data_IF_984333955611
#
_entry.id   IF_984333955611
#
_cell.length_a   1.000
_cell.length_b   1.000
_cell.length_c   1.000
_cell.angle_alpha   90.00
_cell.angle_beta   90.00
_cell.angle_gamma   90.00
#
_symmetry.space_group_name_H-M   'P 1'
#
loop_
_entity.id
_entity.type
_entity.pdbx_description
1 polymer ?
#
# COMPACT_ATOMS: atom_id res chain seq x y z
N UNK A 1 -5.40 -21.68 -21.37
CA UNK A 1 -5.11 -20.32 -21.71
C UNK A 1 -5.69 -19.96 -20.25
N UNK A 2 -6.30 -20.19 -19.37
CA UNK A 2 -6.77 -19.18 -18.36
C UNK A 2 -6.37 -19.69 -17.23
N UNK A 3 -5.20 -20.82 -17.19
CA UNK A 3 -4.37 -21.56 -16.17
C UNK A 3 -2.97 -20.13 -16.11
N UNK A 4 -2.83 -20.19 -17.16
CA UNK A 4 -1.21 -19.54 -17.41
C UNK A 4 -1.37 -17.93 -16.80
N UNK A 5 -2.78 -17.12 -17.08
CA UNK A 5 -3.33 -16.04 -16.76
C UNK A 5 -3.43 -16.02 -14.82
N UNK A 6 -4.08 -16.90 -14.74
CA UNK A 6 -4.32 -16.94 -13.44
C UNK A 6 -2.84 -16.94 -12.38
N UNK A 7 -1.76 -17.52 -13.34
CA UNK A 7 -0.61 -17.99 -12.49
C UNK A 7 0.26 -16.58 -12.74
N UNK A 8 0.70 -15.65 -13.58
CA UNK A 8 0.85 -14.69 -14.48
C UNK A 8 0.20 -13.25 -12.87
N UNK A 9 -1.00 -13.42 -12.77
CA UNK A 9 -1.73 -12.39 -11.86
C UNK A 9 -1.05 -12.97 -10.23
N UNK A 10 -1.07 -13.70 -10.09
CA UNK A 10 -0.40 -14.55 -8.73
C UNK A 10 0.31 -13.73 -8.19
N UNK A 11 1.42 -14.42 -9.71
CA UNK A 11 2.92 -13.99 -9.34
C UNK A 11 2.85 -12.56 -9.41
N UNK A 12 2.24 -11.57 -10.17
CA UNK A 12 2.14 -10.02 -10.34
C UNK A 12 1.78 -9.45 -8.50
N UNK A 13 0.89 -10.56 -7.86
CA UNK A 13 0.63 -9.87 -6.82
C UNK A 13 1.23 -10.37 -5.63
N UNK A 14 2.21 -11.72 -5.84
CA UNK A 14 3.30 -12.23 -5.07
C UNK A 14 4.45 -10.97 -5.28
N UNK A 15 5.31 -10.66 -6.17
CA UNK A 15 6.06 -9.69 -6.24
C UNK A 15 5.76 -8.31 -5.47
N UNK A 16 4.25 -7.67 -5.60
CA UNK A 16 3.62 -6.24 -4.63
C UNK A 16 3.98 -7.10 -3.51
N UNK A 17 3.51 -7.91 -2.88
CA UNK A 17 3.55 -8.32 -1.49
C UNK A 17 4.76 -8.32 -0.82
N UNK A 18 6.24 -8.89 -1.86
CA UNK A 18 6.95 -8.60 -1.33
C UNK A 18 7.93 -7.36 -1.22
N UNK A 19 7.58 -6.31 -2.00
CA UNK A 19 7.61 -4.75 -2.05
C UNK A 19 6.83 -4.19 -0.60
N UNK A 20 5.67 -4.75 -0.56
CA UNK A 20 4.60 -4.24 0.90
C UNK A 20 5.69 -4.30 1.91
N UNK A 21 6.07 -5.89 2.26
CA UNK A 21 6.95 -6.38 3.19
C UNK A 21 8.16 -5.79 3.26
N UNK A 22 9.16 -5.62 2.36
CA UNK A 22 10.23 -4.55 2.58
C UNK A 22 10.19 -3.74 2.83
N UNK A 23 8.95 -2.48 2.52
CA UNK A 23 8.68 -1.71 3.44
C UNK A 23 8.60 -1.58 4.76
N UNK A 24 7.81 -2.39 5.14
CA UNK A 24 7.20 -2.72 6.67
C UNK A 24 8.41 -3.17 7.01
N UNK A 25 9.33 -4.02 6.71
CA UNK A 25 10.76 -4.54 7.27
C UNK A 25 11.77 -3.28 7.58
N UNK A 26 11.45 -2.35 6.52
CA UNK A 26 12.85 -1.00 7.00
C UNK A 26 12.27 -0.40 8.09
N UNK A 27 10.74 -0.20 8.38
CA UNK A 27 10.39 0.19 9.20
C UNK A 27 10.87 -0.24 10.74
N UNK A 28 10.56 -1.29 10.75
CA UNK A 28 10.88 -2.20 12.01
C UNK A 28 12.30 -2.15 12.04
N UNK A 29 13.33 -2.19 11.01
CA UNK A 29 15.13 -1.94 11.12
C UNK A 29 15.37 -0.56 11.49
N UNK A 30 14.11 0.53 10.95
CA UNK A 30 14.40 1.66 11.27
C UNK A 30 14.57 2.16 12.73
N UNK A 31 13.84 1.44 13.75
CA UNK A 31 13.66 1.13 15.13
C UNK A 31 12.92 2.37 15.66
N UNK A 32 11.65 2.55 14.41
CA UNK A 32 10.57 3.75 15.35
C UNK A 32 9.76 3.38 16.12
N UNK A 33 9.52 4.05 16.96
CA UNK A 33 8.33 3.92 18.28
C UNK A 33 7.51 4.53 18.62
N UNK A 34 7.85 5.91 17.57
CA UNK A 34 6.99 7.18 17.66
C UNK A 34 6.22 7.63 16.66
N UNK A 35 5.64 8.18 16.39
CA UNK A 35 5.00 8.69 15.03
C UNK A 35 6.03 10.14 14.54
N UNK A 36 7.10 10.61 15.16
CA UNK A 36 7.89 11.77 14.95
C UNK A 36 8.86 10.80 15.11
N UNK A 37 9.74 9.65 15.39
CA UNK A 37 10.33 8.64 14.61
C UNK A 37 10.17 8.27 13.55
N UNK A 38 8.92 7.79 13.51
CA UNK A 38 8.17 7.56 12.15
C UNK A 38 8.64 8.67 10.95
N UNK A 39 8.30 9.33 11.43
CA UNK A 39 8.22 10.98 9.73
C UNK A 39 10.12 11.09 9.81
N UNK A 40 10.56 11.28 10.95
CA UNK A 40 11.73 11.48 10.99
C UNK A 40 12.64 10.61 10.21
N UNK A 41 12.41 9.36 10.31
CA UNK A 41 13.22 8.00 9.70
C UNK A 41 12.79 7.45 8.37
N UNK A 42 11.30 7.68 7.83
CA UNK A 42 11.17 7.71 6.89
C UNK A 42 10.59 8.25 5.37
N UNK A 43 10.15 9.30 6.56
CA UNK A 43 9.89 10.48 5.62
C UNK A 43 11.12 11.16 4.47
N UNK A 44 12.43 10.82 4.60
CA UNK A 44 13.39 11.20 4.40
C UNK A 44 13.25 10.94 2.64
N UNK A 45 13.88 12.14 2.12
CA UNK A 45 14.70 11.34 0.37
C UNK A 45 15.43 10.28 0.10
N UNK A 46 16.18 10.04 1.11
CA UNK A 46 16.91 8.45 0.93
C UNK A 46 15.72 7.74 0.86
N UNK A 47 14.87 7.68 1.89
CA UNK A 47 13.63 6.56 2.01
C UNK A 47 13.07 6.57 0.97
N UNK A 48 12.64 7.44 0.39
CA UNK A 48 12.06 7.58 -1.05
C UNK A 48 12.42 6.85 -1.78
N UNK A 49 14.22 6.92 -2.19
CA UNK A 49 14.83 6.64 -2.91
C UNK A 49 14.95 5.37 -3.45
N UNK A 50 15.03 4.78 -1.58
CA UNK A 50 14.82 3.05 -1.48
C UNK A 50 12.92 2.59 -1.91
N UNK A 51 12.60 3.20 -1.92
CA UNK A 51 10.98 2.70 -1.91
C UNK A 51 11.09 2.89 -3.34
N UNK A 52 11.38 3.87 -4.10
CA UNK A 52 11.52 3.88 -5.83
C UNK A 52 12.43 2.91 -6.25
N UNK A 53 13.28 2.34 -5.84
CA UNK A 53 14.42 1.13 -6.51
C UNK A 53 13.37 -0.18 -5.87
N UNK A 54 13.10 -0.47 -5.01
CA UNK A 54 12.08 -1.43 -5.16
C UNK A 54 10.86 -1.38 -6.20
N UNK A 55 10.07 -0.56 -6.29
CA UNK A 55 8.97 -0.26 -7.34
C UNK A 55 9.21 -0.62 -8.87
N UNK A 56 10.49 -0.41 -9.05
CA UNK A 56 10.81 0.44 -10.78
C UNK A 56 11.08 -1.27 -11.54
N UNK A 57 11.18 -2.42 -10.91
CA UNK A 57 11.28 -3.34 -11.72
C UNK A 57 10.00 -3.62 -11.73
N UNK A 58 8.36 -3.12 -11.34
CA UNK A 58 7.28 -4.11 -11.04
C UNK A 58 6.11 -3.09 -11.73
N UNK A 59 6.16 -3.36 -12.95
CA UNK A 59 5.09 -2.56 -13.87
C UNK A 59 3.59 -2.63 -13.36
N UNK A 60 3.26 -3.55 -12.89
CA UNK A 60 1.65 -3.66 -11.92
C UNK A 60 1.66 -2.80 -10.44
N UNK A 61 3.00 -2.43 -9.81
CA UNK A 61 2.64 -1.23 -8.87
C UNK A 61 2.81 0.14 -9.45
N UNK A 62 1.79 1.15 -9.39
CA UNK A 62 1.63 1.81 -9.56
C UNK A 62 2.51 3.17 -8.62
N UNK A 63 1.94 2.36 -7.24
CA UNK A 63 2.42 3.30 -5.70
C UNK A 63 2.81 2.67 -4.85
N UNK A 64 3.92 2.84 -3.75
CA UNK A 64 4.08 2.49 -2.85
C UNK A 64 4.09 3.83 -1.56
N UNK A 65 3.34 3.55 -0.53
CA UNK A 65 3.54 5.02 0.26
C UNK A 65 3.83 4.36 1.57
N UNK A 66 4.35 5.07 2.55
CA UNK A 66 4.37 4.88 4.25
C UNK A 66 2.96 5.70 4.27
N UNK A 67 1.98 5.55 5.72
CA UNK A 67 1.35 6.35 6.26
C UNK A 67 1.38 6.71 7.37
N UNK A 68 1.46 7.71 8.62
CA UNK A 68 1.67 7.88 10.09
C UNK A 68 0.42 7.47 10.60
N UNK A 69 0.73 7.28 11.91
CA UNK A 69 -0.86 6.57 12.98
C UNK A 69 -1.64 7.66 12.59
N UNK A 70 -2.04 8.97 12.42
CA UNK A 70 -2.91 9.78 11.96
C UNK A 70 -3.18 9.98 10.79
N UNK A 71 -2.92 9.14 10.18
CA UNK A 71 -3.72 8.74 8.41
C UNK A 71 -2.95 9.52 7.46
N UNK A 72 -1.80 10.78 8.22
CA UNK A 72 -0.65 11.23 6.67
C UNK A 72 0.16 10.81 5.70
N UNK A 73 0.01 10.86 4.71
CA UNK A 73 0.64 10.44 3.83
C UNK A 73 2.33 10.91 4.27
N UNK A 74 3.48 10.44 4.36
CA UNK A 74 4.53 10.92 5.29
C UNK A 74 5.65 10.12 3.94
N UNK A 75 5.66 9.54 3.02
CA UNK A 75 6.22 9.20 1.68
C UNK A 75 5.87 8.67 1.04
N UNK A 76 5.74 8.39 -0.52
CA UNK A 76 5.14 8.26 -1.28
C UNK A 76 6.05 8.00 -2.71
N UNK A 77 5.66 6.91 -3.66
CA UNK A 77 7.11 6.65 -4.44
C UNK A 77 6.31 7.54 -5.82
N UNK A 78 5.69 8.71 -6.22
CA UNK A 78 5.15 9.50 -7.09
C UNK A 78 6.06 10.62 -7.05
N UNK A 79 6.18 10.87 -6.22
CA UNK A 79 7.24 12.60 -5.61
C UNK A 79 7.39 12.42 -4.36
N UNK A 80 8.71 13.14 -4.13
CA UNK A 80 9.12 13.70 -2.72
C UNK A 80 9.36 15.30 -2.83
N UNK A 81 9.12 16.58 -2.08
CA UNK A 81 8.35 15.86 -0.44
C UNK A 81 7.21 14.78 -0.84
N UNK A 82 6.61 14.20 -0.14
CA UNK A 82 4.85 13.82 -0.16
C UNK A 82 3.75 15.07 -0.07
N UNK A 83 2.98 15.23 -1.08
CA UNK A 83 1.99 15.78 -0.97
C UNK A 83 1.38 15.39 0.37
N UNK A 84 0.38 16.31 0.92
CA UNK A 84 -0.31 16.25 2.03
C UNK A 84 -1.88 16.04 1.72
N UNK A 85 -1.71 14.78 1.59
CA UNK A 85 -2.53 13.58 1.47
C UNK A 85 -3.27 13.27 2.88
N UNK A 86 -4.25 12.72 3.63
CA UNK A 86 -4.71 12.25 4.30
C UNK A 86 -5.75 10.76 4.57
N UNK A 87 -5.18 9.64 4.65
CA UNK A 87 -5.69 8.67 4.26
C UNK A 87 -7.05 7.49 5.44
N UNK A 88 -7.34 8.36 6.59
CA UNK A 88 -7.52 7.86 7.58
C UNK A 88 -8.86 7.63 7.71
N UNK A 89 -9.53 8.22 6.72
CA UNK A 89 -10.76 7.77 6.22
C UNK A 89 -10.88 6.04 5.62
N UNK A 90 -9.53 5.77 4.67
CA UNK A 90 -10.15 4.44 4.17
C UNK A 90 -10.33 3.68 4.53
N UNK A 91 -10.98 2.58 3.94
CA UNK A 91 -11.57 1.04 4.40
C UNK A 91 -10.10 0.45 5.26
N UNK A 92 -9.38 0.23 4.57
CA UNK A 92 -7.89 -0.39 4.38
C UNK A 92 -7.45 0.22 6.23
N UNK A 93 -7.43 1.69 6.29
CA UNK A 93 -7.05 2.48 7.34
C UNK A 93 -7.44 1.83 8.64
N UNK A 94 -8.92 2.08 8.36
CA UNK A 94 -9.92 1.35 9.51
C UNK A 94 -9.64 -0.14 9.75
N UNK A 95 -9.57 -1.10 8.83
CA UNK A 95 -9.36 -2.10 8.93
C UNK A 95 -8.25 -2.80 10.09
N UNK A 96 -7.10 -1.83 9.37
CA UNK A 96 -6.00 -1.96 10.32
C UNK A 96 -6.27 -1.82 11.49
N UNK A 97 -6.76 -0.28 12.31
CA UNK A 97 -6.53 0.29 12.95
C UNK A 97 -7.63 -0.26 14.12
N UNK A 98 -9.07 -1.31 13.42
CA UNK A 98 -9.77 -2.50 14.32
C UNK A 98 -9.36 -3.97 14.20
N UNK A 99 -8.39 -4.25 14.04
CA UNK A 99 -7.74 -5.43 14.10
C UNK A 99 -6.13 -5.16 13.74
N UNK A 100 -5.75 -5.16 15.07
CA UNK A 100 -4.18 -4.88 15.07
C UNK A 100 -3.96 -6.66 14.45
N UNK A 101 -3.98 -8.00 14.21
CA UNK A 101 -3.39 -8.78 13.77
C UNK A 101 -4.03 -9.17 12.58
N UNK A 102 -4.76 -8.15 11.76
CA UNK A 102 -5.00 -8.57 10.25
C UNK A 102 -4.19 -9.02 9.09
N UNK A 103 -2.92 -8.98 9.46
CA UNK A 103 -1.92 -9.06 8.18
C UNK A 103 -2.11 -8.45 7.52
N UNK A 104 -1.67 -8.94 5.99
CA UNK A 104 -1.96 -8.26 4.62
C UNK A 104 -3.51 -7.89 4.38
N UNK A 105 -4.03 -6.77 4.03
CA UNK A 105 -5.43 -6.58 3.73
C UNK A 105 -5.36 -5.92 2.33
N UNK A 106 -6.41 -6.49 1.52
CA UNK A 106 -6.70 -6.25 -0.05
C UNK A 106 -7.98 -5.26 0.75
N UNK A 107 -7.53 -3.85 0.07
CA UNK A 107 -9.09 -2.98 0.08
C UNK A 107 -9.69 -3.33 -1.01
N UNK A 108 -11.24 -2.72 -0.67
CA UNK A 108 -12.24 -2.71 -2.07
C UNK A 108 -11.11 -1.95 -3.13
N UNK A 109 -12.04 -1.77 -4.68
CA UNK A 109 -11.51 -1.21 -5.44
C UNK A 109 -12.27 1.01 -5.20
N UNK A 110 -11.01 1.57 -5.02
CA UNK A 110 -11.43 2.89 -4.71
C UNK A 110 -10.65 3.76 -5.90
N UNK A 111 -11.05 4.91 -6.06
CA UNK A 111 -10.46 6.07 -6.43
C UNK A 111 -9.13 6.43 -6.06
N UNK A 112 -8.38 6.68 -6.26
CA UNK A 112 -6.79 7.07 -5.82
C UNK A 112 -6.47 8.51 -5.44
N UNK A 113 -6.88 9.27 -4.23
CA UNK A 113 -6.55 10.48 -4.05
C UNK A 113 -6.11 10.99 -4.69
N UNK A 114 -4.59 10.51 -5.10
CA UNK A 114 -3.55 11.43 -5.71
C UNK A 114 -3.92 11.69 -7.20
N UNK A 115 -4.32 10.91 -7.62
CA UNK A 115 -4.74 11.10 -9.43
C UNK A 115 -5.84 10.32 -10.17
N UNK A 116 -7.16 10.16 -9.21
CA UNK A 116 -8.18 10.41 -9.30
C UNK A 116 -8.82 8.75 -9.93
N UNK A 117 -7.59 8.01 -10.84
CA UNK A 117 -7.59 6.57 -11.25
C UNK A 117 -8.52 5.28 -9.65
N UNK A 118 -9.02 4.41 -10.67
CA UNK A 118 -9.50 3.04 -10.11
C UNK A 118 -8.06 2.34 -9.73
N UNK A 119 -8.27 1.80 -8.35
CA UNK A 119 -7.03 1.56 -7.94
C UNK A 119 -7.46 0.50 -6.64
N UNK A 120 -6.90 -0.57 -6.48
CA UNK A 120 -6.81 -1.71 -4.77
C UNK A 120 -5.44 -1.14 -4.83
N UNK A 121 -6.03 -1.44 -3.21
CA UNK A 121 -4.37 -0.95 -2.20
C UNK A 121 -4.23 -2.60 -1.45
N UNK A 122 -2.74 -3.20 -1.49
CA UNK A 122 -2.43 -3.97 -0.36
C UNK A 122 -1.97 -3.06 0.65
N UNK A 123 -2.14 -3.40 1.83
CA UNK A 123 -1.83 -2.75 2.70
C UNK A 123 -1.34 -3.53 4.18
N UNK A 124 -0.35 -3.22 4.57
CA UNK A 124 -0.02 -3.76 6.33
C UNK A 124 0.12 -2.84 7.41
N UNK A 125 0.11 -3.23 8.51
CA UNK A 125 0.02 -2.49 9.82
C UNK A 125 1.76 -2.40 10.00
N UNK A 126 2.31 -1.06 10.09
CA UNK A 126 3.66 -0.63 10.97
C UNK A 126 3.26 -0.90 12.36
N UNK A 127 3.94 -1.80 13.10
CA UNK A 127 3.34 -1.89 14.69
C UNK A 127 5.07 -1.74 15.02
N UNK A 128 4.77 -1.19 16.27
CA UNK A 128 6.33 -0.28 16.65
C UNK A 128 6.58 -1.98 18.02
N UNK A 129 7.99 -2.21 18.74
CA UNK A 129 8.46 -3.26 19.37
C UNK A 129 7.15 -3.33 20.46
N UNK A 130 6.28 -2.54 20.74
CA UNK A 130 5.50 -3.05 22.12
C UNK A 130 3.86 -3.21 21.61
N UNK A 131 3.67 -3.11 20.39
CA UNK A 131 2.10 -3.61 19.85
C UNK A 131 1.67 -2.18 19.05
N UNK A 132 2.15 -0.88 19.78
CA UNK A 132 1.68 0.60 19.20
C UNK A 132 1.68 0.61 17.54
N UNK A 133 0.25 1.12 16.98
CA UNK A 133 -0.11 1.67 15.89
C UNK A 133 0.83 2.64 15.66
N UNK A 134 1.84 2.22 14.52
CA UNK A 134 3.11 3.40 13.97
C UNK A 134 2.37 3.88 12.16
N UNK A 135 1.20 3.32 11.94
CA UNK A 135 0.34 3.37 10.72
C UNK A 135 0.37 2.29 10.02
N UNK A 136 0.61 2.66 8.84
CA UNK A 136 0.32 1.89 7.31
C UNK A 136 1.89 1.56 6.40
N UNK A 137 1.84 0.77 5.71
CA UNK A 137 2.08 0.65 4.33
C UNK A 137 1.30 0.38 3.11
N UNK A 138 1.50 0.75 2.44
CA UNK A 138 0.47 0.35 1.14
C UNK A 138 1.59 0.04 -0.35
N UNK A 139 0.87 -0.46 -0.61
CA UNK A 139 1.09 -0.99 -2.61
C UNK A 139 -0.43 -0.70 -3.44
N UNK A 140 -0.39 0.41 -4.10
CA UNK A 140 -1.04 0.38 -5.17
C UNK A 140 -1.27 -0.26 -6.20
N UNK A 141 -2.18 -0.70 -7.19
CA UNK A 141 -1.45 -1.14 -8.44
C UNK A 141 -2.04 -0.52 -9.44
N UNK A 142 -1.43 -0.53 -10.60
CA UNK A 142 -2.38 0.41 -11.94
C UNK A 142 -3.43 0.16 -12.35
N UNK A 143 -3.57 1.11 -13.07
CA UNK A 143 -5.73 1.00 -13.20
C UNK A 143 -5.20 -0.22 -14.63
N UNK A 144 -4.75 -0.06 -14.75
CA UNK A 144 -4.33 -1.53 -16.40
C UNK A 144 -4.52 -3.04 -16.52
N UNK A 145 -4.26 -2.99 -14.61
CA UNK A 145 -4.17 -4.73 -14.26
C UNK A 145 -5.75 -4.57 -13.73
N UNK A 146 -6.66 -3.61 -13.31
CA UNK A 146 -7.56 -3.54 -13.02
C UNK A 146 -8.60 -3.98 -13.76
N UNK A 147 -8.24 -3.71 -15.63
CA UNK A 147 -8.83 -4.09 -16.83
C UNK A 147 -8.78 -5.29 -16.56
N UNK A 148 -7.93 -5.74 -16.33
CA UNK A 148 -7.87 -7.78 -16.82
C UNK A 148 -8.31 -8.16 -16.29
N UNK A 149 -8.56 -7.90 -14.15
CA UNK A 149 -9.12 -8.39 -13.29
C UNK A 149 -10.72 -8.14 -12.94
N UNK A 150 -11.26 -7.58 -13.65
CA UNK A 150 -12.84 -6.67 -13.70
C UNK A 150 -13.54 -7.76 -15.03
N UNK A 151 -12.67 -8.05 -15.93
CA UNK A 151 -13.42 -8.54 -17.20
C UNK A 151 -13.62 -10.19 -16.55
N UNK A 152 -13.07 -10.56 -15.21
CA UNK A 152 -12.78 -11.87 -14.24
C UNK A 152 -13.23 -12.37 -13.31
N UNK A 153 -13.75 -11.19 -12.62
CA UNK A 153 -14.26 -11.16 -11.33
C UNK A 153 -15.41 -10.46 -11.19
N UNK A 154 -16.38 -10.84 -11.31
CA UNK A 154 -18.34 -11.25 -10.65
C UNK A 154 -18.21 -9.84 -10.45
N UNK A 155 -18.66 -8.87 -10.64
CA UNK A 155 -19.60 -7.80 -10.37
C UNK A 155 -21.04 -7.61 -11.67
N UNK A 156 -22.15 -8.54 -11.13
CA UNK A 156 -23.10 -7.81 -11.45
C UNK A 156 -24.00 -7.52 -10.65
N UNK A 157 -24.35 -6.02 -10.64
CA UNK A 157 -25.33 -5.66 -9.25
C UNK A 157 -26.91 -5.93 -9.98
N UNK A 158 -26.90 -6.62 -9.00
CA UNK A 158 -28.85 -6.94 -8.56
C UNK A 158 -29.54 -5.73 -8.64
N UNK A 159 -29.51 -5.50 -9.92
CA UNK A 159 -31.07 -4.44 -9.79
C UNK A 159 -32.49 -5.08 -9.30
N UNK A 160 -32.55 -4.59 -8.23
CA UNK A 160 -33.98 -4.95 -7.80
C UNK A 160 -34.97 -3.52 -8.91
#
# INVERSE_FOLDING_TARGET
>A
MSLLLAEQTAQEVRSAILVLNSIAEGVTVSGATTDDQLRLKMGTAAQFASMRDKTQGLPQVDVATIVAANGDVINFTRSHPAPSINLADRDYFQAHLQQPNLGIHVSRPVRNKGNGQWTFYLSRRLTGPKGEFLGLALVGFSSTFLSDFTTRSIWAPTRQ
#
